data_IF_097843393811
#
_entry.id   IF_097843393811
#
_cell.length_a   1.000
_cell.length_b   1.000
_cell.length_c   1.000
_cell.angle_alpha   90.00
_cell.angle_beta   90.00
_cell.angle_gamma   90.00
#
_symmetry.space_group_name_H-M   'P 1'
#
loop_
_entity.id
_entity.type
_entity.pdbx_description
1 polymer ?
#
# COMPACT_ATOMS: atom_id res chain seq x y z
N UNK A 1 1.60 14.94 12.58
CA UNK A 1 0.97 14.68 13.98
C UNK A 1 0.97 12.89 13.84
N UNK A 2 1.66 12.53 14.93
CA UNK A 2 1.64 10.68 14.86
C UNK A 2 0.12 9.85 15.47
N UNK A 3 -0.13 9.11 14.23
CA UNK A 3 -1.46 8.23 13.98
C UNK A 3 -1.40 7.64 15.76
N UNK A 4 -2.37 7.53 16.45
CA UNK A 4 -2.50 6.68 16.89
C UNK A 4 -3.46 5.55 16.77
N UNK A 5 -2.78 4.80 15.94
CA UNK A 5 -3.20 3.36 15.53
C UNK A 5 -2.40 2.61 16.31
N UNK A 6 -2.97 2.04 17.50
CA UNK A 6 -2.35 0.86 18.25
C UNK A 6 -2.46 -0.48 17.51
N UNK A 7 -1.93 -1.10 16.88
CA UNK A 7 -1.56 -2.25 15.90
C UNK A 7 -0.84 -3.20 17.08
N UNK A 8 -1.06 -4.64 17.00
CA UNK A 8 0.17 -5.63 17.80
C UNK A 8 0.92 -5.70 17.00
N UNK A 9 2.26 -5.80 17.46
CA UNK A 9 3.43 -5.51 16.57
C UNK A 9 3.31 -6.62 15.88
N UNK A 10 3.77 -6.47 14.40
CA UNK A 10 3.80 -7.14 13.18
C UNK A 10 5.20 -6.80 12.30
N UNK A 11 5.21 -7.74 11.57
CA UNK A 11 6.77 -7.36 10.47
C UNK A 11 5.84 -8.33 9.34
N UNK A 12 6.47 -7.62 8.33
CA UNK A 12 6.40 -7.96 7.47
C UNK A 12 7.63 -8.20 6.04
N UNK A 13 7.60 -9.44 5.55
CA UNK A 13 9.17 -9.70 4.71
C UNK A 13 8.11 -10.21 3.39
N UNK A 14 8.87 -9.16 2.06
CA UNK A 14 8.59 -9.44 0.49
C UNK A 14 9.73 -9.85 0.11
N UNK A 15 9.87 -10.85 -0.62
CA UNK A 15 10.91 -11.60 -1.63
C UNK A 15 10.85 -10.86 -3.12
N UNK A 16 12.16 -10.00 -3.31
CA UNK A 16 11.74 -8.88 -4.82
C UNK A 16 12.45 -10.04 -5.76
N UNK A 17 12.00 -9.97 -6.71
CA UNK A 17 12.27 -11.14 -8.21
C UNK A 17 12.22 -9.51 -8.95
N UNK A 18 13.32 -9.41 -10.05
CA UNK A 18 13.49 -9.07 -11.36
C UNK A 18 12.13 -9.34 -12.33
N UNK A 19 11.22 -8.51 -12.86
CA UNK A 19 9.67 -8.59 -13.56
C UNK A 19 9.17 -7.56 -13.84
N UNK A 20 7.91 -7.83 -14.46
CA UNK A 20 7.21 -6.62 -14.95
C UNK A 20 5.85 -7.21 -14.32
N UNK A 21 5.61 -8.25 -13.60
CA UNK A 21 4.29 -8.74 -13.41
C UNK A 21 3.19 -7.32 -12.34
N UNK A 22 3.96 -5.92 -12.09
CA UNK A 22 3.94 -5.54 -11.25
C UNK A 22 4.30 -4.06 -11.61
N UNK A 23 3.65 -2.84 -11.77
CA UNK A 23 3.65 -1.64 -11.83
C UNK A 23 3.29 -0.76 -10.94
N UNK A 24 4.36 0.33 -10.61
CA UNK A 24 4.19 1.40 -9.59
C UNK A 24 3.74 2.43 -10.16
N UNK A 25 2.92 3.59 -9.65
CA UNK A 25 3.18 4.95 -10.03
C UNK A 25 2.70 5.99 -8.75
N UNK A 26 3.44 6.69 -8.47
CA UNK A 26 3.20 7.78 -7.25
C UNK A 26 2.82 9.17 -7.68
N UNK A 27 1.77 9.50 -7.10
CA UNK A 27 1.51 11.22 -6.93
C UNK A 27 0.91 11.53 -5.91
N UNK A 28 0.92 12.85 -5.97
CA UNK A 28 0.70 13.30 -4.82
C UNK A 28 -0.46 13.67 -4.26
N UNK A 29 -1.15 13.34 -3.17
CA UNK A 29 -2.24 13.00 -2.50
C UNK A 29 -2.60 14.55 -1.90
N UNK A 30 -3.46 15.15 -1.76
CA UNK A 30 -4.59 16.02 -1.80
C UNK A 30 -5.16 15.94 -0.23
N UNK A 31 -5.32 14.66 -0.18
CA UNK A 31 -6.07 13.75 0.81
C UNK A 31 -5.49 13.37 2.00
N UNK A 32 -5.62 13.30 3.05
CA UNK A 32 -4.59 13.24 4.39
C UNK A 32 -5.66 12.39 4.86
N UNK A 33 -7.10 11.75 4.47
CA UNK A 33 -7.91 11.12 5.13
C UNK A 33 -6.73 9.77 5.79
N UNK A 34 -6.26 9.55 6.88
CA UNK A 34 -5.30 8.48 7.58
C UNK A 34 -5.95 6.88 7.50
N UNK A 35 -4.86 6.02 6.64
CA UNK A 35 -5.82 4.88 6.17
C UNK A 35 -5.97 4.41 7.62
N UNK A 36 -6.96 3.21 7.88
CA UNK A 36 -7.39 2.22 8.96
C UNK A 36 -6.51 1.06 9.33
N UNK A 37 -5.14 0.92 8.21
CA UNK A 37 -4.34 0.18 7.71
C UNK A 37 -2.85 0.47 7.49
N UNK A 38 -2.08 0.22 8.58
CA UNK A 38 -0.86 0.47 7.97
C UNK A 38 -0.39 0.13 6.34
N UNK A 39 0.71 0.86 5.90
CA UNK A 39 1.01 0.51 3.96
C UNK A 39 0.97 -0.43 3.71
N UNK A 40 1.97 -1.49 4.73
CA UNK A 40 2.61 -3.03 4.20
C UNK A 40 1.10 -3.69 4.18
N UNK A 41 0.32 -3.76 5.17
CA UNK A 41 -0.66 -4.87 5.10
C UNK A 41 -1.72 -4.34 4.32
N UNK A 42 -2.08 -2.78 3.99
CA UNK A 42 -2.87 -2.91 3.19
C UNK A 42 -2.76 -3.07 1.41
N UNK A 43 -1.11 -3.29 1.04
CA UNK A 43 -0.37 -3.74 0.37
C UNK A 43 -0.99 -5.68 0.15
N UNK A 44 -0.59 -5.80 0.89
CA UNK A 44 -1.08 -7.40 1.32
C UNK A 44 -2.35 -7.62 1.14
N UNK A 45 -3.08 -7.06 1.66
CA UNK A 45 -4.56 -7.47 1.52
C UNK A 45 -5.40 -7.09 0.21
N UNK A 46 -4.13 -6.21 -0.48
CA UNK A 46 -5.09 -6.22 -2.51
C UNK A 46 -4.26 -7.46 -2.98
N UNK A 47 -2.83 -7.25 -2.99
CA UNK A 47 -1.80 -8.58 -2.90
C UNK A 47 -2.69 -10.08 -3.23
N UNK A 48 -3.15 -9.88 -2.10
CA UNK A 48 -3.87 -11.45 -1.86
C UNK A 48 -5.29 -11.36 -2.79
N UNK A 49 -5.80 -10.11 -2.97
CA UNK A 49 -6.96 -10.09 -4.01
C UNK A 49 -7.17 -10.42 -5.24
N UNK A 50 -8.35 -10.76 -5.81
CA UNK A 50 -8.37 -10.95 -7.28
C UNK A 50 -8.01 -9.42 -7.95
N UNK A 51 -7.80 -8.71 -7.60
CA UNK A 51 -7.68 -7.05 -8.46
C UNK A 51 -6.79 -7.07 -8.92
N UNK A 52 -6.51 -6.21 -10.35
CA UNK A 52 -5.45 -6.31 -10.66
C UNK A 52 -4.90 -4.49 -10.71
N UNK A 53 -5.55 -3.83 -10.21
CA UNK A 53 -5.47 -2.64 -9.64
C UNK A 53 -5.58 -2.22 -8.60
N UNK A 54 -5.26 -0.98 -7.57
CA UNK A 54 -5.58 -0.74 -6.58
C UNK A 54 -4.78 0.27 -6.16
N UNK A 55 -4.92 1.55 -5.20
CA UNK A 55 -4.43 2.45 -4.99
C UNK A 55 -4.20 2.12 -3.48
N UNK A 56 -2.96 3.00 -2.98
CA UNK A 56 -2.40 2.96 -1.74
C UNK A 56 -2.48 4.21 -0.97
N UNK A 57 -3.31 5.24 -0.42
CA UNK A 57 -3.23 6.28 -0.44
C UNK A 57 -1.83 6.35 1.40
N UNK A 58 -1.25 7.48 1.47
CA UNK A 58 -0.37 7.67 2.30
C UNK A 58 -0.41 9.39 2.68
N UNK A 59 -0.45 10.25 3.73
CA UNK A 59 -0.47 11.43 4.51
C UNK A 59 -0.19 12.33 3.17
N UNK A 60 0.83 11.99 2.42
CA UNK A 60 1.65 12.91 1.24
C UNK A 60 1.43 12.65 -0.19
N UNK A 61 1.24 11.43 -0.24
CA UNK A 61 1.43 10.32 -1.50
C UNK A 61 0.54 9.72 -1.81
N UNK A 62 0.50 9.27 -3.17
CA UNK A 62 -0.62 7.70 -3.50
C UNK A 62 -0.31 7.25 -3.94
N UNK A 63 0.24 5.92 -3.88
CA UNK A 63 0.78 4.60 -4.45
C UNK A 63 -0.46 3.84 -5.46
N UNK A 64 -0.58 3.80 -6.91
CA UNK A 64 -1.30 3.14 -7.77
C UNK A 64 -0.46 1.84 -8.03
N UNK A 65 -1.10 0.78 -8.08
CA UNK A 65 -0.14 -0.32 -7.76
C UNK A 65 -1.27 -1.38 -9.26
N UNK A 66 -0.32 -1.71 -10.07
CA UNK A 66 -1.40 -2.79 -11.62
C UNK A 66 -0.77 -4.23 -11.77
N UNK A 67 -1.14 -5.19 -11.40
CA UNK A 67 -0.64 -6.37 -11.48
C UNK A 67 -1.17 -6.54 -13.21
N UNK A 68 -0.20 -7.48 -13.43
CA UNK A 68 -0.60 -7.83 -14.73
C UNK A 68 -1.17 -9.43 -14.90
#
# INVERSE_FOLDING_TARGET
EFEQQQYPGFGLGLVLSNGDDFTLRSSHSVETQGHLLPQGLAFLQHYLSDKTQWTIHAPQQSWEWRKQ
#
